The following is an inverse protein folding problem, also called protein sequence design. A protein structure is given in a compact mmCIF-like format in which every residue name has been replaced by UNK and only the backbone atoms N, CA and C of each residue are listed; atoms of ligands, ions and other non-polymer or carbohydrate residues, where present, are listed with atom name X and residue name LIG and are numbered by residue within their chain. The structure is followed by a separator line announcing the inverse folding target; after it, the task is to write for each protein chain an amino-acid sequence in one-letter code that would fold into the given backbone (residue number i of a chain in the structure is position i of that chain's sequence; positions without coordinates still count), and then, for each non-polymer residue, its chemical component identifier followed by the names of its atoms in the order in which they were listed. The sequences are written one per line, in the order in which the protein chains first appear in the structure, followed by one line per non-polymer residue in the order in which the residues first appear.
data_IF_258605221676
#
_entry.id   IF_258605221676
#
_cell.length_a   1.000
_cell.length_b   1.000
_cell.length_c   1.000
_cell.angle_alpha   90.00
_cell.angle_beta   90.00
_cell.angle_gamma   90.00
#
_symmetry.space_group_name_H-M   'P 1'
#
loop_
_entity.id
_entity.type
_entity.pdbx_description
1 polymer ?
#
# COMPACT_ATOMS: atom_id res chain seq x y z
N UNK A 1 1.28 -23.91 -19.99
CA UNK A 1 0.69 -23.28 -18.68
C UNK A 1 -0.64 -23.83 -18.70
N UNK A 2 -0.55 -24.20 -17.25
CA UNK A 2 -1.96 -24.37 -16.76
C UNK A 2 -2.68 -23.27 -16.29
N UNK A 3 -4.57 -23.75 -16.24
CA UNK A 3 -5.20 -22.80 -15.87
C UNK A 3 -5.10 -22.42 -15.09
N UNK A 4 -4.97 -22.94 -13.73
CA UNK A 4 -4.90 -22.58 -12.58
C UNK A 4 -3.68 -21.72 -12.40
N UNK A 5 -2.27 -22.04 -12.93
CA UNK A 5 -1.65 -20.37 -12.91
C UNK A 5 -1.69 -19.27 -13.31
N UNK A 6 -2.63 -19.70 -14.81
CA UNK A 6 -2.75 -18.87 -15.70
C UNK A 6 -4.02 -17.65 -14.74
N UNK A 7 -4.65 -17.99 -13.99
CA UNK A 7 -5.76 -17.70 -13.30
C UNK A 7 -5.12 -16.95 -11.74
N UNK A 8 -4.30 -17.65 -11.69
CA UNK A 8 -3.61 -16.94 -10.52
C UNK A 8 -2.99 -15.89 -10.60
N UNK A 9 -2.17 -15.55 -11.89
CA UNK A 9 -1.60 -14.60 -12.55
C UNK A 9 -2.38 -13.18 -12.53
N UNK A 10 -4.02 -13.57 -13.18
CA UNK A 10 -4.68 -12.98 -13.30
C UNK A 10 -5.13 -11.85 -11.65
N UNK A 11 -5.24 -13.15 -11.07
CA UNK A 11 -6.07 -12.52 -9.90
C UNK A 11 -4.69 -11.69 -9.06
N UNK A 12 -3.55 -11.94 -8.91
CA UNK A 12 -2.16 -11.14 -8.68
C UNK A 12 -2.15 -9.70 -9.14
N UNK A 13 -2.57 -9.70 -10.73
CA UNK A 13 -2.68 -8.37 -10.95
C UNK A 13 -4.26 -7.89 -10.68
N UNK A 14 -5.29 -8.38 -10.74
CA UNK A 14 -6.60 -7.75 -10.12
C UNK A 14 -6.50 -7.38 -8.63
N UNK A 15 -5.41 -8.61 -7.78
CA UNK A 15 -5.38 -8.14 -6.43
C UNK A 15 -4.33 -7.12 -5.95
N UNK A 16 -3.39 -6.97 -6.73
CA UNK A 16 -2.29 -6.27 -6.02
C UNK A 16 -2.50 -4.95 -4.78
N UNK A 17 -1.82 -5.22 -4.14
CA UNK A 17 -2.07 -4.51 -3.31
C UNK A 17 -0.92 -3.04 -3.01
N UNK A 18 -0.81 -1.53 -2.61
CA UNK A 18 0.15 -0.93 -2.45
C UNK A 18 0.54 -1.10 -0.76
N UNK A 19 1.66 -1.06 -0.54
CA UNK A 19 2.11 -1.18 0.88
C UNK A 19 2.35 0.24 0.95
N UNK A 20 2.33 1.40 1.70
CA UNK A 20 2.76 2.98 1.99
C UNK A 20 3.40 3.03 3.39
N UNK A 21 4.60 3.44 3.45
CA UNK A 21 5.19 4.15 4.70
C UNK A 21 5.57 5.40 4.60
N UNK A 22 5.63 6.33 5.40
CA UNK A 22 6.21 7.81 5.40
C UNK A 22 7.64 7.38 5.40
N UNK A 23 7.96 6.80 5.73
CA UNK A 23 9.69 6.43 6.26
C UNK A 23 10.15 4.95 6.27
N UNK A 24 11.40 5.30 5.60
CA UNK A 24 11.70 3.65 5.92
C UNK A 24 11.93 2.86 7.00
N UNK A 25 12.10 3.90 8.50
CA UNK A 25 12.45 2.91 9.65
C UNK A 25 11.20 2.91 10.13
N UNK A 26 9.68 2.62 9.13
CA UNK A 26 8.81 2.09 9.46
C UNK A 26 8.76 0.73 8.93
N UNK A 27 9.23 0.03 8.10
CA UNK A 27 9.85 -1.23 7.17
C UNK A 27 9.97 -2.41 8.44
N UNK A 28 10.53 -2.12 9.52
CA UNK A 28 10.19 -3.59 10.58
C UNK A 28 9.01 -3.60 10.95
N UNK A 29 8.21 -2.77 10.92
CA UNK A 29 6.41 -3.08 11.33
C UNK A 29 5.73 -3.32 9.78
N UNK A 30 6.21 -2.39 9.09
CA UNK A 30 5.10 -2.83 7.70
C UNK A 30 5.80 -4.21 7.15
N UNK A 31 6.59 -5.08 7.01
CA UNK A 31 7.17 -5.94 6.56
C UNK A 31 6.08 -7.41 6.98
N UNK A 32 5.72 -7.05 8.76
CA UNK A 32 5.00 -8.03 8.77
C UNK A 32 3.67 -8.45 7.80
N UNK A 33 2.95 -6.92 7.22
CA UNK A 33 2.25 -6.69 6.45
C UNK A 33 2.35 -7.80 4.89
N UNK A 34 3.65 -7.69 4.69
CA UNK A 34 4.18 -7.69 3.15
C UNK A 34 4.56 -9.15 3.23
N UNK A 35 4.82 -10.10 4.41
CA UNK A 35 4.80 -11.58 5.05
C UNK A 35 3.54 -11.78 4.82
N UNK A 36 2.75 -11.18 4.62
CA UNK A 36 1.10 -11.82 5.22
C UNK A 36 0.65 -12.15 3.62
N UNK A 37 0.75 -11.16 2.84
CA UNK A 37 0.38 -10.67 1.32
C UNK A 37 1.04 -11.86 0.25
N UNK A 38 2.69 -11.84 1.12
CA UNK A 38 3.45 -13.48 0.28
C UNK A 38 3.10 -14.40 0.27
N UNK A 39 2.49 -15.00 1.65
CA UNK A 39 1.64 -15.93 2.30
C UNK A 39 0.67 -16.26 1.57
N UNK A 40 -0.55 -15.04 1.23
CA UNK A 40 -1.46 -15.46 0.54
C UNK A 40 -1.30 -15.34 -0.78
N UNK A 41 0.03 -15.19 -1.04
CA UNK A 41 0.16 -15.19 -3.02
C UNK A 41 -0.85 -13.79 -3.51
N UNK A 42 -0.21 -13.06 -2.76
CA UNK A 42 -1.43 -11.47 -3.76
C UNK A 42 -0.15 -10.91 -3.39
N UNK A 43 -0.01 -10.22 -4.82
CA UNK A 43 0.79 -8.95 -6.02
C UNK A 43 1.39 -7.91 -4.65
N UNK A 44 2.44 -7.25 -4.46
CA UNK A 44 2.23 -6.09 -3.62
C UNK A 44 3.50 -5.25 -4.45
N UNK A 45 3.42 -4.08 -4.36
CA UNK A 45 4.47 -3.07 -4.05
C UNK A 45 4.73 -2.42 -2.85
N UNK A 46 5.68 -2.23 -2.27
CA UNK A 46 5.88 -1.27 -1.00
C UNK A 46 6.92 -0.56 -1.35
N UNK A 47 6.04 1.26 -0.74
CA UNK A 47 6.68 2.61 -1.52
C UNK A 47 6.95 3.08 -0.05
N UNK A 48 7.88 4.18 -0.23
CA UNK A 48 7.97 4.89 1.04
C UNK A 48 7.40 6.46 0.62
N UNK A 49 6.71 6.91 1.12
CA UNK A 49 5.69 8.31 0.67
C UNK A 49 5.59 9.66 1.93
N UNK A 50 6.00 10.45 2.01
CA UNK A 50 6.15 11.06 3.40
C UNK A 50 4.83 12.08 2.63
N UNK A 51 3.95 12.10 3.76
CA UNK A 51 2.81 13.27 3.71
C UNK A 51 3.21 14.30 3.96
N UNK A 52 4.32 14.53 4.38
CA UNK A 52 4.77 15.98 5.15
C UNK A 52 6.22 16.68 4.25
N UNK A 53 6.91 15.43 3.75
CA UNK A 53 7.82 16.38 2.73
C UNK A 53 7.64 15.95 1.67
N UNK A 54 7.02 15.14 1.29
CA UNK A 54 6.05 14.99 -0.62
C UNK A 54 4.43 14.70 -0.22
N UNK A 55 4.09 15.67 -0.32
CA UNK A 55 2.68 15.39 -0.21
C UNK A 55 1.97 15.47 -1.40
N UNK A 56 2.49 16.65 -2.64
CA UNK A 56 2.07 16.06 -3.94
C UNK A 56 2.80 14.58 -4.59
N UNK A 57 3.74 13.86 -4.46
CA UNK A 57 4.24 12.85 -4.76
C UNK A 57 2.87 11.75 -4.25
N UNK A 58 2.68 12.09 -2.49
CA UNK A 58 1.48 11.23 -2.15
C UNK A 58 0.15 11.19 -2.82
N UNK A 59 -0.36 12.80 -3.07
CA UNK A 59 -1.44 12.53 -3.73
C UNK A 59 -1.52 12.25 -5.39
N UNK A 60 -0.47 12.18 -6.07
CA UNK A 60 -0.81 11.32 -7.43
C UNK A 60 -0.54 10.09 -7.47
N UNK A 61 0.19 9.51 -6.05
CA UNK A 61 -0.20 7.98 -5.76
C UNK A 61 -1.35 7.79 -5.93
N UNK A 62 -2.04 8.06 -4.87
CA UNK A 62 -3.29 7.78 -4.64
C UNK A 62 -4.12 8.20 -5.74
N UNK A 63 -4.21 9.59 -7.03
CA UNK A 63 -5.24 9.46 -7.61
C UNK A 63 -4.86 8.65 -8.91
N UNK A 64 -3.44 7.81 -9.11
CA UNK A 64 -3.40 7.26 -9.99
C UNK A 64 -3.35 5.55 -9.75
N UNK A 65 -3.46 5.47 -8.45
CA UNK A 65 -3.57 4.13 -7.78
C UNK A 65 -4.54 2.87 -8.84
N UNK A 66 -5.64 3.10 -8.68
CA UNK A 66 -6.43 2.30 -9.34
C UNK A 66 -5.87 2.21 -10.56
N UNK A 67 -6.45 3.06 -11.24
CA UNK A 67 -4.94 2.96 -12.69
C UNK A 67 -4.05 1.93 -12.79
N UNK A 68 -3.61 2.04 -12.33
CA UNK A 68 -1.87 1.37 -11.92
C UNK A 68 -2.36 -0.06 -11.37
N UNK A 69 -3.77 -0.37 -10.95
CA UNK A 69 -4.20 -1.72 -10.75
C UNK A 69 -3.85 -2.29 -9.67
N UNK A 70 -3.91 -0.90 -8.70
CA UNK A 70 -4.11 -1.26 -6.61
C UNK A 70 -5.50 -1.66 -7.01
N UNK A 71 -6.20 -3.02 -6.03
CA UNK A 71 -7.33 -2.99 -5.18
C UNK A 71 -7.53 -2.34 -4.15
N UNK A 72 -6.07 -1.84 -3.16
CA UNK A 72 -6.52 -1.58 -2.03
C UNK A 72 -5.15 -0.85 -1.45
N UNK A 73 -5.01 0.04 -0.04
CA UNK A 73 -3.59 0.47 -0.16
C UNK A 73 -3.79 -0.09 1.99
N UNK A 74 -2.28 -0.46 2.29
CA UNK A 74 -2.41 -0.47 3.61
C UNK A 74 -1.26 0.71 3.93
N UNK A 75 -1.47 1.24 4.38
CA UNK A 75 -0.47 2.88 4.93
C UNK A 75 -0.17 2.59 6.44
N UNK A 76 0.67 2.75 6.79
CA UNK A 76 1.16 2.62 7.73
C UNK A 76 1.75 3.98 8.24
N UNK A 77 1.48 4.40 9.44
CA UNK A 77 1.72 6.05 10.19
C UNK A 77 1.76 6.26 11.39
N UNK A 78 2.43 6.52 12.06
CA UNK A 78 2.96 6.86 13.84
C UNK A 78 2.63 8.35 13.72
N UNK A 79 2.46 8.63 15.49
CA UNK A 79 1.64 9.89 15.56
C UNK A 79 0.17 9.82 15.01
N UNK A 80 0.26 11.06 14.23
CA UNK A 80 -1.62 11.58 14.21
C UNK A 80 -1.61 10.96 12.94
N UNK A 81 -0.85 10.26 12.62
CA UNK A 81 -1.99 9.27 11.29
C UNK A 81 -2.19 9.63 10.47
N UNK A 82 -1.28 10.80 9.66
CA UNK A 82 -1.78 11.91 8.34
C UNK A 82 -2.17 11.09 7.45
N UNK A 83 -0.89 10.06 7.32
CA UNK A 83 -0.96 9.49 5.91
C UNK A 83 -2.06 8.53 5.04
N UNK A 84 -2.95 7.72 5.92
CA UNK A 84 -3.54 6.95 5.47
C UNK A 84 -5.23 8.14 5.15
N UNK A 85 -5.19 9.09 6.16
CA UNK A 85 -6.17 9.71 5.77
C UNK A 85 -6.09 10.73 4.63
N UNK A 86 -4.74 11.21 4.35
CA UNK A 86 -4.70 11.87 3.13
C UNK A 86 -4.53 10.94 1.97
N UNK A 87 -4.23 9.74 1.88
CA UNK A 87 -4.17 9.19 0.62
C UNK A 87 -5.70 8.34 0.68
N UNK A 88 -6.60 8.42 1.81
CA UNK A 88 -7.73 8.24 1.75
C UNK A 88 -8.91 9.10 1.25
N UNK A 89 -7.87 10.79 1.02
CA UNK A 89 -8.94 11.66 0.19
C UNK A 89 -8.98 12.11 -0.88
N UNK A 90 -7.90 10.88 -1.57
CA UNK A 90 -7.39 11.39 -2.99
C UNK A 90 -7.72 9.89 -3.55
N UNK A 91 -7.99 8.53 -3.41
CA UNK A 91 -8.54 7.99 -4.23
C UNK A 91 -9.88 7.05 -3.48
N UNK A 92 -10.42 6.29 -4.56
CA UNK A 92 -11.80 5.56 -4.13
C UNK A 92 -11.48 3.85 -3.70
N UNK A 93 -9.75 3.39 -3.88
CA UNK A 93 -10.03 2.27 -3.21
C UNK A 93 -9.77 2.33 -1.34
N UNK A 94 -9.92 0.97 -0.70
CA UNK A 94 -10.08 1.04 0.69
C UNK A 94 -8.24 1.46 0.99
N UNK A 95 -8.69 2.09 2.11
CA UNK A 95 -6.85 2.38 2.41
C UNK A 95 -7.52 1.87 3.96
N UNK A 96 -6.30 0.91 4.77
CA UNK A 96 -6.21 0.46 5.58
C UNK A 96 -5.09 0.87 6.64
N UNK A 97 -5.23 1.58 7.92
CA UNK A 97 -4.12 2.51 8.42
C UNK A 97 -3.75 1.09 9.06
N UNK A 98 -2.83 0.81 9.28
CA UNK A 98 -1.72 0.22 10.79
C UNK A 98 -0.50 1.17 11.27
N UNK A 99 -1.15 1.34 12.53
CA UNK A 99 0.05 2.58 13.51
C UNK A 99 0.98 1.93 13.79
N UNK A 100 2.09 2.81 13.70
CA UNK A 100 3.43 2.56 13.52
C UNK A 100 4.39 3.56 15.07
N UNK A 101 5.07 2.55 15.74
CA UNK A 101 5.04 3.47 16.61
C UNK A 101 5.93 4.59 15.96
N UNK A 102 5.72 5.84 16.99
CA UNK A 102 6.23 7.20 16.73
C UNK A 102 7.05 7.29 17.62
N UNK A 103 7.84 8.71 17.89
CA UNK A 103 9.09 8.82 18.54
C UNK A 103 8.71 10.18 19.76
#
# INVERSE_FOLDING_TARGET
MNLEKRMSEQDKQGLKIAVVMGSQSDWPIMQYAVEQLEAFGVAYEARVVSAHRTPELLFEFAESARANGFAAIIAGAGGAAHLPGMLASKTTLPVLGVPVPSK
#
